data_IF_767166557570
#
_entry.id   IF_767166557570
#
_cell.length_a   1.000
_cell.length_b   1.000
_cell.length_c   1.000
_cell.angle_alpha   90.00
_cell.angle_beta   90.00
_cell.angle_gamma   90.00
#
_symmetry.space_group_name_H-M   'P 1'
#
loop_
_entity.id
_entity.type
_entity.pdbx_description
1 polymer ?
#
# COMPACT_ATOMS: atom_id res chain seq x y z
N UNK A 1 0.84 -18.03 9.90
CA UNK A 1 0.40 -16.88 10.96
C UNK A 1 1.85 -16.42 11.87
N UNK A 2 1.97 -14.78 11.59
CA UNK A 2 2.48 -14.28 12.68
C UNK A 2 2.05 -14.23 13.83
N UNK A 3 2.81 -15.68 14.76
CA UNK A 3 1.84 -14.98 16.64
C UNK A 3 3.33 -14.15 16.42
N UNK A 4 3.22 -12.77 17.22
CA UNK A 4 3.65 -11.96 17.91
C UNK A 4 3.92 -12.18 19.45
N UNK A 5 5.03 -12.86 19.77
CA UNK A 5 5.33 -13.20 21.53
C UNK A 5 5.56 -11.80 21.82
N UNK A 6 5.20 -11.77 23.04
CA UNK A 6 4.86 -10.61 23.44
C UNK A 6 6.56 -10.33 24.66
N UNK A 7 6.49 -9.22 24.23
CA UNK A 7 7.90 -8.40 24.79
C UNK A 7 8.09 -8.76 26.04
N UNK A 8 8.66 -10.35 26.16
CA UNK A 8 8.98 -10.58 27.69
C UNK A 8 9.58 -9.04 27.87
N UNK A 9 9.19 -9.06 29.49
CA UNK A 9 10.68 -7.98 30.20
C UNK A 9 11.77 -8.13 30.00
N UNK A 10 12.29 -8.48 29.20
CA UNK A 10 13.93 -9.00 28.82
C UNK A 10 14.20 -7.50 28.07
N UNK A 11 15.24 -6.95 29.20
CA UNK A 11 16.60 -5.68 28.99
C UNK A 11 16.24 -5.30 27.61
N UNK A 12 15.52 -4.21 27.19
CA UNK A 12 15.83 -3.68 26.72
C UNK A 12 16.88 -2.13 26.73
N UNK A 13 18.18 -3.12 25.91
CA UNK A 13 20.00 -2.24 26.17
C UNK A 13 19.62 -1.66 25.38
N UNK A 14 21.11 -1.22 25.14
CA UNK A 14 21.17 0.66 24.48
C UNK A 14 21.76 0.21 23.04
N UNK A 15 21.72 -1.17 22.62
CA UNK A 15 22.15 -2.24 21.45
C UNK A 15 20.49 -2.53 20.97
N UNK A 16 19.74 -2.28 21.61
CA UNK A 16 18.08 -2.41 20.92
C UNK A 16 17.79 -1.67 19.84
N UNK A 17 17.35 -1.95 18.63
CA UNK A 17 16.08 -0.78 17.91
C UNK A 17 14.44 -1.54 18.34
N UNK A 18 14.15 -0.42 18.44
CA UNK A 18 12.54 -0.86 18.50
C UNK A 18 11.79 -0.13 17.19
N UNK A 19 11.46 -0.95 16.50
CA UNK A 19 10.58 -0.23 15.27
C UNK A 19 9.04 0.02 15.77
N UNK A 20 8.55 1.22 15.58
CA UNK A 20 6.79 1.17 15.81
C UNK A 20 6.26 1.42 14.12
N UNK A 21 5.23 1.22 14.15
CA UNK A 21 3.80 1.72 13.20
C UNK A 21 3.77 3.26 13.18
N UNK A 22 3.74 3.63 12.25
CA UNK A 22 3.52 5.06 12.13
C UNK A 22 2.35 5.62 13.51
N UNK A 23 0.79 4.68 13.28
CA UNK A 23 0.01 5.12 14.11
C UNK A 23 0.80 4.58 15.60
N UNK A 24 1.87 4.54 16.11
CA UNK A 24 2.23 4.81 17.46
C UNK A 24 3.16 5.66 17.47
N UNK A 25 3.07 6.66 16.35
CA UNK A 25 4.03 7.97 16.87
C UNK A 25 3.71 8.87 17.78
N UNK A 26 2.76 8.88 18.74
CA UNK A 26 2.89 9.57 19.80
C UNK A 26 3.37 8.95 20.93
N UNK A 27 3.75 7.36 20.73
CA UNK A 27 4.55 6.65 21.75
C UNK A 27 6.07 6.91 21.89
N UNK A 28 6.11 7.02 20.18
CA UNK A 28 7.54 7.02 19.84
C UNK A 28 8.01 8.89 20.50
N UNK A 29 7.19 9.68 20.53
CA UNK A 29 7.74 11.07 21.06
C UNK A 29 8.42 10.77 22.48
N UNK A 30 7.94 10.00 23.07
CA UNK A 30 7.69 9.61 24.57
C UNK A 30 8.87 8.51 25.17
N UNK A 31 8.92 7.86 24.07
CA UNK A 31 10.00 6.63 24.44
C UNK A 31 11.70 6.66 24.63
N UNK A 32 12.02 6.48 25.26
CA UNK A 32 13.48 6.59 25.79
C UNK A 32 14.24 7.22 24.22
N UNK A 33 15.39 7.69 24.72
CA UNK A 33 16.20 8.44 22.88
C UNK A 33 17.07 7.45 22.78
N UNK A 34 16.97 6.03 22.51
CA UNK A 34 17.47 4.72 22.31
C UNK A 34 17.51 5.01 20.91
N UNK A 35 18.07 4.11 20.41
CA UNK A 35 17.46 3.38 18.46
C UNK A 35 16.09 3.23 18.65
N UNK A 36 15.75 3.73 17.77
CA UNK A 36 14.30 4.17 17.04
C UNK A 36 13.77 4.03 16.02
N UNK A 37 13.12 3.27 15.92
CA UNK A 37 12.66 3.53 13.98
C UNK A 37 11.12 3.57 13.91
N UNK A 38 10.33 4.64 13.38
CA UNK A 38 9.15 4.77 12.93
C UNK A 38 8.62 3.88 11.48
N UNK A 39 8.09 3.22 11.21
CA UNK A 39 7.90 2.90 9.81
C UNK A 39 6.61 3.34 9.79
N UNK A 40 6.61 4.03 8.06
CA UNK A 40 5.43 4.54 7.55
C UNK A 40 4.95 4.21 6.63
N UNK A 41 3.90 3.23 6.98
CA UNK A 41 2.78 2.86 6.34
C UNK A 41 1.88 3.21 5.86
N UNK A 42 1.33 4.22 6.15
CA UNK A 42 0.59 5.43 5.69
C UNK A 42 0.79 6.78 6.46
N UNK A 43 0.66 8.11 5.40
CA UNK A 43 1.36 8.84 6.22
C UNK A 43 -0.12 9.84 7.00
N UNK A 44 -0.71 9.39 6.65
CA UNK A 44 -2.28 9.70 7.33
C UNK A 44 -2.14 9.72 8.59
N UNK A 45 -2.34 7.98 8.91
CA UNK A 45 -2.25 7.42 10.57
C UNK A 45 -1.86 7.99 11.31
N UNK A 46 -0.43 8.53 11.04
CA UNK A 46 0.34 9.11 12.19
C UNK A 46 -0.44 10.76 12.40
N UNK A 47 -0.39 11.31 11.43
CA UNK A 47 -1.15 12.61 11.68
C UNK A 47 -2.64 12.35 12.28
N UNK A 48 -3.31 11.60 12.00
CA UNK A 48 -4.57 11.41 12.68
C UNK A 48 -4.76 10.59 14.46
N UNK A 49 -3.83 9.56 14.49
CA UNK A 49 -3.42 9.71 16.10
C UNK A 49 -2.42 10.40 16.47
N UNK A 50 -1.34 11.37 16.34
CA UNK A 50 -0.87 12.49 16.59
C UNK A 50 -1.10 13.69 16.73
N UNK A 51 -1.69 14.20 17.79
CA UNK A 51 -2.58 15.81 17.56
C UNK A 51 -1.31 16.81 17.42
N UNK A 52 -0.48 16.48 18.16
CA UNK A 52 0.89 17.26 18.36
C UNK A 52 1.40 17.41 16.40
N UNK A 53 1.52 16.24 15.96
CA UNK A 53 1.85 16.47 14.54
C UNK A 53 1.12 17.71 13.95
N UNK A 54 0.09 18.05 14.49
CA UNK A 54 -0.73 19.66 13.82
C UNK A 54 0.19 20.68 13.60
N UNK A 55 0.55 20.93 14.67
CA UNK A 55 1.60 22.00 15.20
C UNK A 55 2.98 21.86 14.20
N UNK A 56 3.14 23.73 13.86
CA UNK A 56 4.56 23.46 12.58
C UNK A 56 5.89 22.56 13.60
N UNK A 57 5.71 23.89 15.01
CA UNK A 57 6.91 23.37 16.02
C UNK A 57 7.19 21.87 16.38
N UNK A 58 6.18 21.00 16.68
CA UNK A 58 6.05 19.78 17.18
C UNK A 58 6.28 19.03 16.23
N UNK A 59 5.90 19.62 14.96
CA UNK A 59 6.08 18.49 13.73
C UNK A 59 7.23 18.68 13.14
N UNK A 60 8.48 20.14 13.29
CA UNK A 60 9.76 20.08 13.06
C UNK A 60 10.39 19.20 13.86
N UNK A 61 10.41 19.50 15.32
CA UNK A 61 11.02 18.82 16.39
C UNK A 61 10.88 17.42 16.38
N UNK A 62 9.89 16.55 15.94
CA UNK A 62 9.93 15.01 15.44
C UNK A 62 10.90 14.50 14.42
N UNK A 63 10.27 15.45 13.04
CA UNK A 63 11.14 14.69 11.90
C UNK A 63 12.42 15.26 11.69
N UNK A 64 13.05 16.56 13.00
CA UNK A 64 14.09 16.42 12.76
C UNK A 64 15.40 15.96 14.05
N UNK A 65 14.38 15.05 14.53
CA UNK A 65 15.21 14.37 15.76
C UNK A 65 16.09 13.20 15.36
N UNK A 66 17.37 13.35 15.18
CA UNK A 66 18.57 12.56 14.80
C UNK A 66 18.41 11.49 15.34
N UNK A 67 18.23 11.26 16.59
CA UNK A 67 18.00 9.86 16.87
C UNK A 67 16.59 8.84 16.51
N UNK A 68 15.81 9.63 15.77
CA UNK A 68 14.62 8.67 15.29
C UNK A 68 15.03 8.29 14.12
N UNK A 69 15.06 6.82 13.42
CA UNK A 69 15.35 6.81 11.80
C UNK A 69 13.76 6.46 11.13
N UNK A 70 13.17 7.28 10.60
CA UNK A 70 11.78 7.22 9.39
C UNK A 70 11.98 6.11 8.60
N UNK A 71 11.49 4.99 8.37
CA UNK A 71 11.65 3.76 7.87
C UNK A 71 10.62 4.33 6.90
N UNK A 72 10.48 4.48 5.19
CA UNK A 72 9.80 4.28 4.47
C UNK A 72 9.10 3.29 3.64
N UNK A 73 7.46 3.02 3.43
CA UNK A 73 7.21 2.38 2.67
C UNK A 73 7.35 2.13 1.10
N UNK A 74 6.96 3.90 1.06
CA UNK A 74 6.85 4.24 -0.32
C UNK A 74 7.11 5.77 -0.74
N UNK A 75 7.35 5.96 -1.90
CA UNK A 75 8.17 6.95 -2.46
C UNK A 75 7.16 8.18 -1.66
N UNK A 76 6.11 7.84 -1.88
CA UNK A 76 4.84 8.86 -1.24
C UNK A 76 5.42 9.36 0.60
N UNK A 77 5.33 7.94 1.19
CA UNK A 77 5.96 8.36 2.47
C UNK A 77 7.31 9.10 2.29
N UNK A 78 8.16 8.77 1.47
CA UNK A 78 9.57 9.44 1.73
C UNK A 78 9.53 10.65 1.00
N UNK A 79 8.55 11.71 0.44
CA UNK A 79 8.70 12.93 -0.15
C UNK A 79 8.34 13.34 1.53
N UNK A 80 7.09 12.73 1.90
CA UNK A 80 6.02 13.61 3.02
C UNK A 80 7.16 13.81 4.01
N UNK A 81 7.94 12.99 4.50
CA UNK A 81 8.89 12.61 5.64
C UNK A 81 9.68 13.63 5.30
N UNK A 82 10.47 13.93 4.03
CA UNK A 82 11.32 14.68 3.89
C UNK A 82 11.20 16.07 4.00
N UNK A 83 9.79 16.39 3.16
CA UNK A 83 9.49 17.63 3.40
C UNK A 83 9.50 18.04 4.37
N UNK A 84 8.90 17.30 5.68
CA UNK A 84 8.55 17.63 6.97
C UNK A 84 10.01 17.47 7.85
N UNK A 85 11.33 17.54 7.30
CA UNK A 85 12.62 17.83 7.52
C UNK A 85 13.21 16.67 8.62
N UNK A 86 12.56 15.48 7.79
CA UNK A 86 13.21 14.12 8.21
C UNK A 86 15.26 14.05 7.63
N UNK A 87 15.65 13.69 8.12
CA UNK A 87 17.45 13.36 7.37
C UNK A 87 17.63 12.19 7.63
N UNK A 88 17.52 11.26 9.05
CA UNK A 88 17.65 9.82 9.31
C UNK A 88 16.55 8.59 8.55
N UNK A 89 16.72 8.94 7.44
CA UNK A 89 15.77 7.91 6.13
C UNK A 89 16.27 6.94 5.86
N UNK A 90 15.41 5.91 5.56
CA UNK A 90 15.82 4.34 5.14
C UNK A 90 14.24 3.42 4.67
N UNK A 91 14.68 2.84 3.52
CA UNK A 91 13.84 2.43 2.51
C UNK A 91 13.73 0.69 3.57
N UNK A 92 11.82 0.77 4.17
CA UNK A 92 12.30 -0.26 4.69
C UNK A 92 10.43 -0.68 3.52
N UNK A 93 10.26 -1.56 2.44
CA UNK A 93 8.99 -2.41 2.07
C UNK A 93 8.55 -2.92 2.39
N UNK A 94 7.31 -3.56 2.31
CA UNK A 94 6.75 -4.26 3.20
C UNK A 94 6.56 -5.17 1.42
N UNK A 95 5.77 -6.40 2.07
CA UNK A 95 5.62 -7.54 0.50
C UNK A 95 4.26 -8.38 0.55
N UNK A 96 4.15 -8.47 -0.73
CA UNK A 96 2.75 -9.54 -0.87
C UNK A 96 3.04 -11.04 -0.96
N UNK A 97 2.25 -11.37 -0.04
CA UNK A 97 2.44 -12.91 0.24
C UNK A 97 2.38 -13.64 -0.93
N UNK A 98 2.66 -15.18 -0.58
CA UNK A 98 2.95 -16.31 -1.51
C UNK A 98 1.99 -16.76 -2.32
N UNK A 99 1.06 -16.99 -1.25
CA UNK A 99 -0.64 -17.16 -1.68
C UNK A 99 -1.07 -16.58 -2.18
N UNK A 100 -1.20 -15.17 -3.10
CA UNK A 100 -1.51 -14.51 -4.49
C UNK A 100 -0.92 -14.96 -5.83
N UNK A 101 0.23 -15.41 -5.74
CA UNK A 101 0.95 -15.44 -6.63
C UNK A 101 0.37 -17.00 -7.33
N UNK A 102 -0.38 -17.79 -6.48
CA UNK A 102 -0.56 -19.10 -6.91
C UNK A 102 -1.35 -18.55 -8.36
N UNK A 103 -1.26 -20.09 -9.45
CA UNK A 103 -1.42 -19.83 -10.50
C UNK A 103 -3.09 -20.02 -10.40
N UNK A 104 -4.35 -19.74 -11.33
CA UNK A 104 -5.45 -19.70 -11.19
C UNK A 104 -5.69 -20.29 -12.14
N UNK A 105 -6.46 -22.04 -12.24
CA UNK A 105 -6.83 -22.66 -13.59
C UNK A 105 -8.70 -22.32 -13.92
N UNK A 106 -9.13 -21.51 -12.96
CA UNK A 106 -10.65 -21.31 -13.19
C UNK A 106 -10.96 -19.67 -13.84
N UNK A 107 -11.97 -19.99 -15.37
CA UNK A 107 -12.16 -18.29 -15.31
C UNK A 107 -12.39 -17.29 -15.14
N UNK A 108 -12.09 -16.07 -15.14
CA UNK A 108 -11.97 -14.92 -14.54
C UNK A 108 -13.14 -14.17 -15.34
N UNK A 109 -14.10 -13.63 -14.31
CA UNK A 109 -15.39 -13.05 -15.12
C UNK A 109 -15.58 -12.09 -14.29
N UNK A 110 -15.20 -11.26 -13.30
CA UNK A 110 -15.69 -10.68 -12.20
C UNK A 110 -14.45 -9.31 -11.95
N UNK A 111 -15.26 -8.39 -11.66
CA UNK A 111 -14.64 -6.81 -11.11
C UNK A 111 -14.41 -6.94 -9.85
N UNK A 112 -13.52 -7.18 -9.12
CA UNK A 112 -13.18 -7.22 -7.72
C UNK A 112 -13.05 -5.59 -7.27
N UNK A 113 -13.70 -5.37 -6.31
CA UNK A 113 -13.38 -3.95 -5.05
C UNK A 113 -13.57 -3.68 -4.17
N UNK A 114 -13.44 -3.28 -3.36
CA UNK A 114 -13.36 -2.96 -1.95
C UNK A 114 -14.29 -2.10 -1.40
N UNK A 115 -15.56 -2.19 -1.30
CA UNK A 115 -16.88 -1.38 -1.22
C UNK A 115 -16.40 -0.32 0.09
N UNK A 116 -16.12 -0.49 0.97
CA UNK A 116 -15.83 0.46 2.01
C UNK A 116 -14.46 1.68 1.32
N UNK A 117 -13.24 1.27 1.17
CA UNK A 117 -12.30 2.08 0.81
C UNK A 117 -13.12 3.14 -0.90
N UNK A 118 -12.92 4.47 -0.87
CA UNK A 118 -14.03 5.06 -2.03
C UNK A 118 -15.57 5.37 -1.52
N UNK A 119 -16.10 4.58 -0.71
CA UNK A 119 -17.22 4.18 -1.07
C UNK A 119 -18.68 5.54 -1.66
N UNK A 120 -18.20 6.47 -1.67
CA UNK A 120 -18.72 7.19 -2.45
C UNK A 120 -19.06 7.15 -4.11
N UNK A 121 -17.33 6.97 -4.19
CA UNK A 121 -16.59 6.54 -5.85
C UNK A 121 -17.51 5.12 -5.93
N UNK A 122 -17.22 4.36 -5.06
CA UNK A 122 -18.03 2.59 -5.47
C UNK A 122 -19.31 3.13 -5.93
N UNK A 123 -19.88 3.58 -4.87
CA UNK A 123 -21.36 3.67 -4.99
C UNK A 123 -21.89 4.37 -6.49
N UNK A 124 -21.37 5.34 -6.59
CA UNK A 124 -21.40 6.26 -7.93
C UNK A 124 -21.14 5.22 -9.83
N UNK A 125 -20.05 4.71 -9.43
CA UNK A 125 -19.91 3.78 -10.29
C UNK A 125 -20.44 2.65 -10.47
N UNK A 126 -20.58 1.72 -9.15
CA UNK A 126 -21.74 0.39 -9.23
C UNK A 126 -22.67 0.31 -10.09
N UNK A 127 -23.43 2.09 -9.26
CA UNK A 127 -25.17 2.04 -9.54
C UNK A 127 -25.03 2.61 -11.09
N UNK A 128 -23.81 3.26 -11.83
CA UNK A 128 -24.02 3.40 -13.32
C UNK A 128 -23.48 2.29 -14.23
N UNK A 129 -23.12 1.18 -13.70
CA UNK A 129 -22.60 0.40 -14.47
C UNK A 129 -23.46 -1.26 -14.10
N UNK A 130 -24.53 -0.84 -13.96
CA UNK A 130 -24.94 -2.24 -13.52
C UNK A 130 -25.10 -4.06 -14.41
N UNK A 131 -24.79 -3.90 -14.99
CA UNK A 131 -23.88 -4.79 -16.07
C UNK A 131 -23.12 -5.48 -15.97
N UNK A 132 -22.21 -4.82 -15.22
CA UNK A 132 -21.24 -5.29 -14.81
C UNK A 132 -21.37 -6.18 -13.74
N UNK A 133 -19.98 -7.78 -13.87
CA UNK A 133 -20.19 -8.41 -12.36
C UNK A 133 -19.41 -8.10 -11.44
N UNK A 134 -19.48 -7.14 -10.61
CA UNK A 134 -18.70 -7.05 -9.21
C UNK A 134 -18.46 -7.91 -8.05
N UNK A 135 -17.71 -8.24 -7.42
CA UNK A 135 -17.11 -9.22 -6.58
C UNK A 135 -16.36 -7.97 -5.35
N UNK A 136 -17.42 -7.64 -4.05
CA UNK A 136 -16.76 -6.87 -3.30
C UNK A 136 -16.18 -7.84 -2.05
N UNK A 137 -14.55 -7.20 -1.96
CA UNK A 137 -14.32 -7.34 -0.56
C UNK A 137 -14.33 -6.83 0.81
N UNK A 138 -15.07 -8.02 1.00
CA UNK A 138 -15.78 -7.54 2.60
C UNK A 138 -16.14 -8.58 3.14
N UNK A 139 -15.48 -8.43 4.52
CA UNK A 139 -15.70 -9.09 5.72
C UNK A 139 -14.67 -10.47 5.11
N UNK A 140 -14.07 -11.00 4.44
CA UNK A 140 -13.44 -11.93 3.83
C UNK A 140 -11.91 -11.99 5.00
N UNK A 141 -11.88 -13.27 4.90
CA UNK A 141 -10.50 -13.88 5.72
C UNK A 141 -9.33 -13.71 4.60
N UNK A 142 -8.11 -14.01 4.60
CA UNK A 142 -7.11 -13.57 3.11
C UNK A 142 -6.86 -14.63 2.40
N UNK A 143 -7.79 -15.90 2.54
CA UNK A 143 -7.75 -17.13 1.41
C UNK A 143 -8.87 -16.76 0.51
N UNK A 144 -10.39 -16.22 1.14
CA UNK A 144 -10.65 -15.61 0.41
C UNK A 144 -10.71 -14.72 -0.61
N UNK A 145 -9.95 -13.25 0.03
CA UNK A 145 -9.22 -11.96 -0.64
C UNK A 145 -8.77 -12.90 -1.75
N UNK A 146 -7.73 -13.91 -1.55
CA UNK A 146 -7.07 -13.92 -2.59
C UNK A 146 -7.72 -15.13 -3.71
N UNK A 147 -8.51 -15.68 -3.09
CA UNK A 147 -9.52 -16.77 -4.22
C UNK A 147 -10.16 -15.51 -5.07
N UNK A 148 -10.86 -14.54 -4.39
CA UNK A 148 -11.83 -13.43 -4.60
C UNK A 148 -10.68 -12.88 -6.19
N UNK A 149 -9.77 -12.47 -6.03
CA UNK A 149 -8.38 -11.63 -6.64
C UNK A 149 -8.51 -12.72 -7.76
N UNK A 150 -7.79 -13.66 -7.76
CA UNK A 150 -7.43 -14.64 -8.90
C UNK A 150 -9.06 -14.80 -9.46
N UNK A 151 -10.10 -14.88 -8.94
CA UNK A 151 -11.22 -15.07 -9.86
C UNK A 151 -11.80 -13.60 -10.74
N UNK A 152 -10.82 -12.55 -10.66
CA UNK A 152 -11.49 -11.37 -11.12
C UNK A 152 -10.17 -10.93 -12.53
N UNK A 153 -11.02 -10.84 -13.33
CA UNK A 153 -10.12 -9.92 -14.65
C UNK A 153 -9.91 -8.71 -14.48
N UNK A 154 -10.07 -7.69 -13.41
CA UNK A 154 -9.89 -6.32 -12.88
C UNK A 154 -10.53 -6.51 -11.63
N UNK A 155 -8.98 -5.58 -11.05
CA UNK A 155 -9.89 -5.20 -9.54
C UNK A 155 -9.44 -3.23 -9.60
N UNK A 156 -10.65 -2.79 -9.06
CA UNK A 156 -10.52 -1.37 -9.24
C UNK A 156 -10.22 -0.88 -7.49
N UNK A 157 -9.68 0.04 -7.57
CA UNK A 157 -9.44 1.18 -6.04
C UNK A 157 -9.83 2.45 -6.03
N UNK A 158 -11.01 2.82 -5.61
CA UNK A 158 -11.68 3.78 -5.59
C UNK A 158 -11.09 4.77 -4.23
N UNK A 159 -10.18 3.95 -3.38
CA UNK A 159 -9.83 4.72 -2.50
C UNK A 159 -8.79 5.91 -2.90
N UNK A 160 -8.56 6.64 -1.76
CA UNK A 160 -7.31 7.52 -1.16
C UNK A 160 -6.56 6.52 -1.08
N UNK A 161 -4.47 6.79 -1.38
CA UNK A 161 -3.52 6.04 -1.51
C UNK A 161 -2.69 6.53 -0.39
N UNK A 162 -2.65 6.38 1.05
CA UNK A 162 -1.20 6.97 2.07
C UNK A 162 -0.60 6.54 1.95
N UNK A 163 -0.02 5.35 1.24
CA UNK A 163 1.13 4.53 1.19
C UNK A 163 0.74 3.54 0.05
N UNK A 164 1.51 2.98 -0.55
CA UNK A 164 1.38 1.63 -1.15
C UNK A 164 0.60 0.64 -0.42
N UNK A 165 -0.36 1.01 -0.70
CA UNK A 165 -1.32 0.44 -0.52
C UNK A 165 -1.23 -1.88 -0.93
N UNK A 166 -1.63 -2.63 0.10
CA UNK A 166 -1.43 -4.06 -0.18
C UNK A 166 -2.22 -4.35 -1.29
N UNK A 167 -3.63 -4.16 -1.23
CA UNK A 167 -4.69 -5.02 -2.02
C UNK A 167 -4.48 -4.67 -3.55
N UNK A 168 -4.01 -3.41 -3.96
CA UNK A 168 -3.50 -3.53 -5.50
C UNK A 168 -2.21 -4.66 -6.22
N UNK A 169 -1.36 -4.04 -5.44
CA UNK A 169 -0.40 -5.33 -5.37
C UNK A 169 -0.88 -6.79 -5.35
N UNK A 170 -1.46 -7.38 -4.34
CA UNK A 170 -2.16 -8.57 -3.96
C UNK A 170 -3.13 -8.85 -5.62
N UNK A 171 -3.53 -7.80 -5.75
CA UNK A 171 -4.60 -8.40 -7.22
C UNK A 171 -3.69 -8.35 -8.46
N UNK A 172 -2.24 -7.50 -8.32
CA UNK A 172 -1.40 -7.79 -9.53
C UNK A 172 -0.70 -9.50 -9.54
N UNK A 173 -0.14 -9.39 -8.10
CA UNK A 173 0.39 -10.74 -7.70
C UNK A 173 -0.89 -12.18 -8.31
N UNK A 174 -1.80 -11.93 -8.39
CA UNK A 174 -3.05 -12.87 -8.52
C UNK A 174 -3.54 -12.54 -10.56
N UNK A 175 -2.70 -11.74 -10.92
CA UNK A 175 -2.86 -11.69 -12.11
C UNK A 175 -4.19 -11.30 -12.64
N UNK A 176 -5.11 -9.99 -11.63
CA UNK A 176 -5.66 -9.58 -12.10
C UNK A 176 -5.48 -7.92 -12.66
N UNK A 177 -5.97 -7.60 -13.60
CA UNK A 177 -5.57 -5.89 -14.39
C UNK A 177 -5.86 -5.22 -13.14
N UNK A 178 -5.17 -4.14 -12.92
CA UNK A 178 -5.23 -3.06 -11.50
C UNK A 178 -5.11 -1.76 -12.45
N UNK A 179 -6.69 -1.00 -11.55
CA UNK A 179 -7.07 0.07 -12.17
C UNK A 179 -6.93 0.71 -10.00
N UNK A 180 -6.28 2.04 -10.36
CA UNK A 180 -6.31 3.24 -9.20
C UNK A 180 -6.84 4.34 -9.24
N UNK A 181 -7.80 4.31 -8.33
CA UNK A 181 -7.56 6.14 -8.40
C UNK A 181 -6.54 7.10 -8.24
N UNK A 182 -6.55 7.80 -8.93
CA UNK A 182 -5.16 9.09 -8.70
C UNK A 182 -5.21 10.10 -7.47
N UNK A 183 -4.98 9.16 -6.58
CA UNK A 183 -5.14 10.07 -5.17
C UNK A 183 -4.02 9.39 -4.08
N UNK A 184 -2.86 10.52 -3.81
CA UNK A 184 -1.97 9.79 -2.92
C UNK A 184 -0.65 8.83 -3.43
N UNK A 185 -0.23 8.05 -2.96
CA UNK A 185 1.07 7.57 -3.93
C UNK A 185 0.66 6.59 -4.83
N UNK A 186 -0.87 6.45 -5.58
CA UNK A 186 -0.95 6.06 -6.37
C UNK A 186 -0.95 7.25 -7.60
N UNK A 187 -0.92 8.51 -7.09
CA UNK A 187 -0.42 9.53 -9.05
C UNK A 187 1.24 9.13 -8.85
N UNK A 188 1.67 8.47 -8.14
CA UNK A 188 3.16 7.78 -8.13
C UNK A 188 3.33 7.21 -9.45
N UNK A 189 4.14 7.12 -10.15
CA UNK A 189 4.58 5.95 -10.65
C UNK A 189 5.58 5.22 -10.50
N UNK A 190 6.29 5.96 -9.60
CA UNK A 190 7.48 4.45 -8.83
C UNK A 190 6.69 3.76 -7.79
N UNK A 191 5.70 4.14 -7.26
CA UNK A 191 5.19 3.55 -6.10
C UNK A 191 3.97 2.22 -6.79
N UNK A 192 3.31 2.83 -7.49
CA UNK A 192 2.24 2.09 -8.78
C UNK A 192 2.72 2.58 -10.59
N UNK A 193 3.55 1.42 -11.13
CA UNK A 193 4.05 1.95 -12.34
C UNK A 193 3.10 1.33 -13.53
N UNK A 194 2.01 1.97 -13.25
CA UNK A 194 0.93 1.94 -14.12
C UNK A 194 1.34 3.25 -15.27
N UNK A 195 0.63 2.52 -16.32
CA UNK A 195 0.30 3.58 -17.37
C UNK A 195 -0.78 4.17 -16.97
N UNK A 196 -1.22 5.28 -17.52
CA UNK A 196 -2.20 6.44 -17.19
C UNK A 196 -3.78 6.31 -17.51
N UNK A 197 -3.59 4.96 -18.16
CA UNK A 197 -4.55 4.61 -18.91
C UNK A 197 -5.22 3.42 -17.80
N UNK A 198 -4.50 3.18 -16.78
CA UNK A 198 -5.23 2.54 -15.73
C UNK A 198 -5.32 3.04 -14.38
N UNK A 199 -4.89 4.41 -14.15
CA UNK A 199 -5.06 5.58 -13.41
C UNK A 199 -6.35 6.23 -14.19
N UNK A 200 -7.32 6.61 -12.82
CA UNK A 200 -8.17 7.21 -12.82
C UNK A 200 -8.86 8.26 -11.78
N UNK A 201 -9.89 8.78 -12.59
CA UNK A 201 -10.24 10.29 -11.35
C UNK A 201 -11.56 10.21 -11.57
N UNK A 202 -12.19 11.31 -10.19
CA UNK A 202 -13.42 11.30 -10.05
C UNK A 202 -14.31 11.73 -11.89
N UNK A 203 -12.97 12.82 -12.75
CA UNK A 203 -13.42 13.14 -13.78
C UNK A 203 -13.91 11.80 -14.97
N UNK A 204 -13.12 10.92 -14.67
CA UNK A 204 -13.25 9.53 -15.74
C UNK A 204 -14.11 8.75 -15.04
N UNK A 205 -14.83 8.96 -13.71
CA UNK A 205 -16.12 8.31 -13.45
C UNK A 205 -17.23 9.05 -14.36
N UNK A 206 -17.26 10.08 -13.98
CA UNK A 206 -18.42 10.94 -14.42
C UNK A 206 -18.64 10.80 -15.79
N UNK A 207 -17.54 11.23 -16.30
CA UNK A 207 -17.65 11.20 -17.94
C UNK A 207 -18.09 9.92 -18.22
N UNK A 208 -17.83 8.60 -17.49
CA UNK A 208 -17.52 7.46 -18.70
C UNK A 208 -16.80 7.12 -18.92
N UNK A 209 -15.96 7.68 -18.73
CA UNK A 209 -14.09 7.16 -19.95
C UNK A 209 -13.81 5.50 -18.75
N UNK A 210 -14.08 6.06 -17.40
CA UNK A 210 -13.14 4.71 -16.38
C UNK A 210 -14.08 3.43 -17.68
N UNK A 211 -15.25 3.58 -17.48
CA UNK A 211 -16.36 2.18 -18.22
C UNK A 211 -15.74 2.02 -19.54
N UNK A 212 -15.34 3.02 -20.43
CA UNK A 212 -14.87 2.48 -21.55
C UNK A 212 -13.75 2.16 -21.27
N UNK A 213 -12.67 2.31 -20.59
CA UNK A 213 -11.70 1.61 -20.57
C UNK A 213 -11.63 0.22 -20.02
N UNK A 214 -12.36 0.14 -18.82
CA UNK A 214 -12.48 -1.39 -18.51
C UNK A 214 -13.55 -1.97 -19.75
N UNK A 215 -14.11 -1.56 -20.61
CA UNK A 215 -15.13 -2.36 -21.54
C UNK A 215 -13.49 -3.07 -23.10
N UNK A 216 -12.71 -2.03 -23.05
CA UNK A 216 -11.19 -2.29 -23.88
C UNK A 216 -10.95 -3.44 -22.91
N UNK A 217 -10.30 -3.28 -22.03
CA UNK A 217 -9.78 -4.43 -21.08
C UNK A 217 -10.67 -5.62 -20.85
N UNK A 218 -11.58 -5.71 -21.04
CA UNK A 218 -12.81 -6.85 -21.39
C UNK A 218 -12.80 -7.68 -22.59
N UNK A 219 -12.78 -6.94 -23.89
CA UNK A 219 -12.60 -7.09 -24.62
C UNK A 219 -10.94 -8.12 -25.08
N UNK A 220 -10.05 -7.31 -24.41
CA UNK A 220 -8.43 -8.15 -24.52
C UNK A 220 -7.63 -8.53 -23.52
N UNK A 221 -8.24 -9.36 -22.36
CA UNK A 221 -7.72 -9.06 -21.32
C UNK A 221 -5.78 -9.29 -21.02
N UNK A 222 -5.97 -10.20 -22.05
CA UNK A 222 -4.67 -11.12 -22.61
C UNK A 222 -3.03 -9.88 -22.64
N UNK A 223 -3.53 -8.79 -23.59
CA UNK A 223 -2.81 -7.52 -24.25
C UNK A 223 -2.94 -6.14 -22.58
N UNK A 224 -3.74 -6.42 -22.28
CA UNK A 224 -3.59 -5.60 -20.81
C UNK A 224 -3.31 -6.13 -19.77
N UNK A 225 -3.07 -7.56 -19.45
CA UNK A 225 -2.33 -8.03 -18.21
C UNK A 225 -0.84 -8.20 -18.76
N UNK A 226 -0.66 -8.60 -19.77
CA UNK A 226 1.05 -8.09 -20.76
C UNK A 226 1.45 -6.75 -20.29
N UNK A 227 0.40 -5.84 -20.77
CA UNK A 227 0.87 -4.49 -20.73
C UNK A 227 1.29 -4.00 -18.64
N UNK A 228 0.84 -4.50 -18.03
CA UNK A 228 0.92 -4.63 -16.33
C UNK A 228 2.19 -5.51 -15.80
N UNK A 229 2.53 -6.50 -16.70
CA UNK A 229 4.02 -7.00 -16.94
C UNK A 229 5.13 -6.88 -16.06
N UNK A 230 5.50 -5.59 -15.87
CA UNK A 230 6.51 -4.80 -15.29
C UNK A 230 5.94 -4.44 -14.06
N UNK A 231 4.58 -3.94 -13.91
CA UNK A 231 4.17 -4.02 -12.12
C UNK A 231 4.30 -5.36 -11.27
N UNK A 232 3.69 -5.65 -11.99
CA UNK A 232 3.85 -7.96 -10.90
C UNK A 232 4.79 -8.14 -11.05
N UNK A 233 5.99 -7.79 -11.80
CA UNK A 233 7.06 -8.27 -11.88
C UNK A 233 7.80 -7.77 -10.69
N UNK A 234 7.95 -6.55 -10.39
CA UNK A 234 7.68 -5.38 -9.02
C UNK A 234 6.86 -5.79 -8.18
N UNK A 235 6.07 -6.36 -7.69
CA UNK A 235 5.19 -6.74 -6.92
C UNK A 235 5.75 -8.23 -6.35
N UNK A 236 6.36 -9.24 -7.29
CA UNK A 236 7.07 -10.69 -6.74
C UNK A 236 8.20 -10.27 -6.47
N UNK A 237 9.60 -9.24 -6.60
CA UNK A 237 10.50 -9.15 -6.22
C UNK A 237 10.45 -8.30 -4.71
N UNK A 238 9.55 -7.90 -4.09
CA UNK A 238 9.12 -7.14 -2.65
C UNK A 238 9.84 -7.75 -1.91
N UNK A 239 9.42 -9.46 -1.62
CA UNK A 239 10.41 -9.58 -0.98
C UNK A 239 11.30 -10.02 -0.55
N UNK A 240 12.31 -10.02 -1.64
CA UNK A 240 13.37 -9.90 -1.82
C UNK A 240 14.49 -8.91 -1.10
N UNK A 241 13.93 -7.80 -1.66
CA UNK A 241 14.35 -6.03 -1.41
C UNK A 241 13.52 -5.88 -0.02
N UNK A 242 12.41 -6.38 0.52
CA UNK A 242 12.25 -6.52 1.95
C UNK A 242 13.57 -6.71 2.65
N UNK A 243 14.08 -8.66 2.39
CA UNK A 243 15.11 -8.36 2.99
C UNK A 243 16.53 -8.02 3.10
N UNK A 244 16.86 -7.52 2.11
CA UNK A 244 18.31 -6.88 1.68
C UNK A 244 17.91 -5.44 2.36
N UNK A 245 16.64 -4.87 2.66
CA UNK A 245 16.85 -3.14 3.35
C UNK A 245 16.57 -4.33 4.99
N UNK A 246 16.19 -5.03 4.85
CA UNK A 246 16.03 -5.61 7.14
C UNK A 246 17.53 -5.59 6.76
N UNK A 247 18.42 -6.19 6.43
CA UNK A 247 19.88 -6.84 6.41
C UNK A 247 21.02 -5.23 6.59
N UNK A 248 20.09 -4.45 5.65
CA UNK A 248 21.00 -3.31 5.09
C UNK A 248 20.71 -2.23 6.83
N UNK A 249 19.56 -2.18 7.15
CA UNK A 249 19.05 -1.67 8.31
C UNK A 249 19.41 -2.36 9.61
N UNK A 250 19.48 -3.40 9.57
CA UNK A 250 19.76 -3.82 11.20
C UNK A 250 20.60 -4.68 11.38
N UNK A 251 21.36 -5.05 10.25
CA UNK A 251 22.48 -5.81 10.61
C UNK A 251 23.83 -5.48 9.49
N UNK A 252 23.94 -4.08 10.08
CA UNK A 252 25.35 -4.00 9.42
C UNK A 252 26.72 -4.28 9.60
N UNK A 253 26.95 -5.00 9.35
CA UNK A 253 28.76 -5.40 9.78
C UNK A 253 29.64 -4.43 10.24
N UNK A 254 30.21 -4.12 11.19
CA UNK A 254 30.55 -3.54 12.13
C UNK A 254 32.20 -3.99 11.64
#
# INVERSE_FOLDING_TARGET
MYDPQPLKKHAICDSTLVVFPEILSPIVSNWPKWNRALWWLSVYHAASHNENLRYAKYRRAFFSDKNLTHLYQSDYARSYIVEHGATTIAPLFDYVDRAFFTPNTTEKIHIALFPEKGANLVSLFCNDNKDLSFLHIKGMDREEVAHTLRASFIYIDFGHHPGKDRVPREASAAGAVVFVHCDGAADSYSDYPLDDFYKFTLLDIRSGDLRQRIDRVMADPAAHAARQQYFRQKVALEKEEFYLQVKAIFFRAN
#
